data_IF_777114209424
#
_entry.id   IF_777114209424
#
_cell.length_a   1.000
_cell.length_b   1.000
_cell.length_c   1.000
_cell.angle_alpha   90.00
_cell.angle_beta   90.00
_cell.angle_gamma   90.00
#
_symmetry.space_group_name_H-M   'P 1'
#
loop_
_entity.id
_entity.type
_entity.pdbx_description
1 polymer ?
#
# COMPACT_ATOMS: atom_id res chain seq x y z
N UNK A 1 12.56 -6.07 -6.51
CA UNK A 1 11.97 -7.59 -6.49
C UNK A 1 10.61 -7.59 -5.92
N UNK A 2 10.12 -8.62 -5.88
CA UNK A 2 8.42 -8.13 -5.75
C UNK A 2 8.05 -9.31 -4.64
N UNK A 3 7.14 -9.03 -3.53
CA UNK A 3 6.43 -9.41 -2.95
C UNK A 3 4.97 -9.47 -2.36
N UNK A 4 4.22 -10.65 -1.65
CA UNK A 4 2.92 -10.98 -1.68
C UNK A 4 2.68 -10.83 0.07
N UNK A 5 2.06 -9.62 -0.08
CA UNK A 5 1.27 -9.30 1.32
C UNK A 5 -0.17 -9.38 1.19
N UNK A 6 -0.56 -10.61 2.17
CA UNK A 6 -1.71 -11.14 2.60
C UNK A 6 -2.33 -9.72 3.95
N UNK A 7 -3.52 -8.80 3.62
CA UNK A 7 -3.96 -8.10 4.42
C UNK A 7 -4.83 -8.79 5.07
N UNK A 8 -4.99 -8.32 6.48
CA UNK A 8 -6.47 -9.06 7.58
C UNK A 8 -7.71 -9.18 6.85
N UNK A 9 -7.84 -8.16 5.89
CA UNK A 9 -9.28 -7.91 4.69
C UNK A 9 -8.92 -9.41 3.83
N UNK A 10 -8.04 -10.42 3.93
CA UNK A 10 -8.18 -11.02 2.83
C UNK A 10 -7.10 -10.78 1.42
N UNK A 11 -7.37 -9.64 1.12
CA UNK A 11 -6.81 -9.09 0.18
C UNK A 11 -4.99 -9.19 -0.16
N UNK A 12 -4.66 -9.81 -1.23
CA UNK A 12 -3.71 -10.50 -1.60
C UNK A 12 -2.80 -8.80 -2.37
N UNK A 13 -1.75 -8.09 -1.71
CA UNK A 13 -1.24 -6.99 -2.37
C UNK A 13 0.45 -7.39 -2.72
N UNK A 14 0.16 -6.95 -4.61
CA UNK A 14 1.48 -7.21 -4.86
C UNK A 14 2.27 -5.60 -4.78
N UNK A 15 3.78 -6.16 -4.11
CA UNK A 15 4.67 -5.09 -3.53
C UNK A 15 5.68 -4.80 -4.46
N UNK A 16 6.57 -3.70 -5.32
CA UNK A 16 7.80 -3.73 -5.43
C UNK A 16 8.48 -3.11 -4.41
N UNK A 17 9.52 -4.03 -4.52
CA UNK A 17 10.53 -2.98 -3.63
C UNK A 17 11.87 -3.54 -4.09
N UNK A 18 13.13 -2.78 -3.57
CA UNK A 18 14.21 -2.63 -3.82
C UNK A 18 15.22 -2.93 -2.97
N UNK A 19 16.01 -3.67 -3.04
CA UNK A 19 17.46 -4.12 -1.55
C UNK A 19 17.67 -2.72 -0.79
N UNK A 20 17.34 -1.65 -1.37
CA UNK A 20 17.90 -0.23 -0.80
C UNK A 20 16.38 -0.24 -0.06
N UNK A 21 15.49 -0.63 -0.38
CA UNK A 21 14.12 -0.09 0.80
C UNK A 21 14.29 -0.25 2.33
N UNK A 22 14.36 0.32 3.53
CA UNK A 22 14.34 -0.28 4.89
C UNK A 22 12.83 -0.36 5.03
N UNK A 23 13.09 -1.32 5.98
CA UNK A 23 11.62 -2.05 6.34
C UNK A 23 10.17 -1.12 7.06
N UNK A 24 10.88 0.34 7.55
CA UNK A 24 10.04 1.09 7.57
C UNK A 24 9.40 2.03 6.18
N UNK A 25 10.05 1.70 5.13
CA UNK A 25 9.72 2.19 3.63
C UNK A 25 8.65 1.42 3.19
N UNK A 26 9.23 0.30 3.54
CA UNK A 26 8.35 -0.94 3.05
C UNK A 26 7.12 -0.78 3.69
N UNK A 27 6.63 -0.95 4.97
CA UNK A 27 5.74 -0.53 5.87
C UNK A 27 4.56 0.62 5.31
N UNK A 28 5.56 1.88 4.81
CA UNK A 28 4.49 2.75 4.67
C UNK A 28 4.22 2.78 3.02
N UNK A 29 5.07 1.77 2.20
CA UNK A 29 4.05 1.86 0.78
C UNK A 29 3.17 0.38 1.11
N UNK A 30 3.47 -0.45 1.80
CA UNK A 30 2.00 -1.33 2.05
C UNK A 30 0.81 -0.45 2.68
N UNK A 31 1.30 0.25 4.05
CA UNK A 31 -0.41 1.10 4.27
C UNK A 31 -0.46 2.04 3.14
N UNK A 32 0.02 2.66 2.27
CA UNK A 32 -0.27 3.16 1.52
C UNK A 32 -1.55 2.26 0.36
N UNK A 33 -0.79 1.72 0.07
CA UNK A 33 -1.40 0.45 -1.09
C UNK A 33 -2.38 0.40 -0.29
N UNK A 34 -3.14 0.01 1.22
CA UNK A 34 -4.02 -0.89 1.79
C UNK A 34 -5.56 0.39 1.89
N UNK A 35 -5.03 1.51 1.81
CA UNK A 35 -5.57 2.81 2.08
C UNK A 35 -6.84 2.29 1.03
N UNK A 36 -8.39 2.86 1.34
CA UNK A 36 -9.69 2.75 0.07
C UNK A 36 -9.26 4.22 -0.29
N UNK A 37 -9.16 4.15 -2.27
CA UNK A 37 -9.12 5.08 -3.14
C UNK A 37 -10.05 6.27 -2.75
N UNK A 38 -11.04 5.55 -1.45
CA UNK A 38 -12.05 6.82 -1.65
C UNK A 38 -12.28 7.62 -0.42
N UNK A 39 -10.89 8.18 -0.14
CA UNK A 39 -10.32 9.04 1.18
C UNK A 39 -10.06 9.86 0.25
N UNK A 40 -9.72 10.16 -1.03
CA UNK A 40 -9.33 11.20 -1.85
C UNK A 40 -10.62 11.48 -2.66
N UNK A 41 -11.73 11.20 -3.10
CA UNK A 41 -12.54 12.10 -3.80
C UNK A 41 -13.39 12.76 -3.28
N UNK A 42 -13.59 12.69 -1.96
CA UNK A 42 -14.46 13.58 -1.13
C UNK A 42 -13.64 14.98 -1.12
N UNK A 43 -13.16 15.77 -2.08
CA UNK A 43 -12.45 17.08 -1.78
C UNK A 43 -13.03 17.65 -3.33
N UNK A 44 -13.09 16.79 -4.50
CA UNK A 44 -13.26 17.09 -5.69
C UNK A 44 -14.85 17.59 -5.95
N UNK A 45 -15.96 17.41 -5.27
CA UNK A 45 -17.05 18.61 -5.26
C UNK A 45 -17.36 19.84 -4.74
N UNK A 46 -17.04 20.64 -5.15
CA UNK A 46 -16.57 22.12 -4.66
C UNK A 46 -17.08 22.69 -6.17
#
# INVERSE_FOLDING_TARGET
MQIFVKTLTGKTITLEVEASDTIENVKAKIQYSTRPAATHLRWQAA
#
